data_IF_462221095490
#
_entry.id   IF_462221095490
#
_cell.length_a   1.000
_cell.length_b   1.000
_cell.length_c   1.000
_cell.angle_alpha   90.00
_cell.angle_beta   90.00
_cell.angle_gamma   90.00
#
_symmetry.space_group_name_H-M   'P 1'
#
loop_
_entity.id
_entity.type
_entity.pdbx_description
1 polymer ?
#
# COMPACT_ATOMS: atom_id res chain seq x y z
N UNK A 1 -21.11 13.86 -0.98
CA UNK A 1 -19.83 12.80 -1.64
C UNK A 1 -20.67 11.42 -0.80
N UNK A 2 -20.60 10.57 -1.57
CA UNK A 2 -21.47 9.96 -0.77
C UNK A 2 -20.20 8.93 0.36
N UNK A 3 -21.61 8.44 1.20
CA UNK A 3 -20.61 7.49 2.07
C UNK A 3 -19.36 6.55 1.45
N UNK A 4 -18.05 6.46 1.81
CA UNK A 4 -17.51 5.35 1.45
C UNK A 4 -17.30 4.19 2.38
N UNK A 5 -17.75 3.18 1.73
CA UNK A 5 -17.76 1.80 2.35
C UNK A 5 -17.06 1.18 2.59
N UNK A 6 -15.75 1.36 1.13
CA UNK A 6 -14.69 0.43 1.84
C UNK A 6 -13.05 1.28 1.28
N UNK A 7 -12.32 0.73 1.93
CA UNK A 7 -10.42 1.13 1.91
C UNK A 7 -10.27 1.62 0.76
N UNK A 8 -10.60 0.80 -0.16
CA UNK A 8 -9.72 0.64 -1.75
C UNK A 8 -10.45 1.37 -2.64
N UNK A 9 -11.88 2.26 -2.21
CA UNK A 9 -12.47 3.23 -2.51
C UNK A 9 -11.88 4.73 -1.98
N UNK A 10 -11.02 4.88 -0.99
CA UNK A 10 -9.97 6.13 -0.83
C UNK A 10 -9.15 6.34 -1.63
N UNK A 11 -8.98 7.73 -2.44
CA UNK A 11 -7.78 8.04 -3.59
C UNK A 11 -6.43 8.04 -3.07
N UNK A 12 -6.23 8.06 -1.94
CA UNK A 12 -4.98 7.61 -1.19
C UNK A 12 -4.67 5.96 -1.15
N UNK A 13 -5.55 5.11 -0.98
CA UNK A 13 -5.24 3.71 -1.03
C UNK A 13 -4.81 3.30 -2.26
N UNK A 14 -5.67 3.89 -3.84
CA UNK A 14 -5.19 3.84 -4.49
C UNK A 14 -4.46 4.72 -5.84
N UNK A 15 -3.61 5.42 -4.73
CA UNK A 15 -2.50 6.19 -5.20
C UNK A 15 -1.43 5.29 -4.50
N UNK A 16 -1.59 4.55 -3.20
CA UNK A 16 -0.53 3.68 -2.64
C UNK A 16 -0.64 2.59 -3.39
N UNK A 17 -1.34 1.79 -3.95
CA UNK A 17 -1.79 0.74 -5.13
C UNK A 17 -0.82 0.81 -6.16
N UNK A 18 -0.46 1.91 -6.75
CA UNK A 18 0.19 2.30 -7.74
C UNK A 18 1.47 2.40 -7.46
N UNK A 19 1.82 3.02 -6.33
CA UNK A 19 2.94 3.18 -6.31
C UNK A 19 4.00 1.68 -5.70
N UNK A 20 2.91 0.69 -4.72
CA UNK A 20 3.45 -0.77 -5.18
C UNK A 20 3.23 -1.37 -6.11
N UNK A 21 2.95 -0.93 -7.23
CA UNK A 21 2.95 -1.81 -8.46
C UNK A 21 4.16 -1.34 -9.12
N UNK A 22 4.28 -0.06 -8.66
CA UNK A 22 5.54 0.62 -9.80
C UNK A 22 6.80 -0.01 -8.78
N UNK A 23 7.05 -0.15 -7.33
CA UNK A 23 8.26 -0.70 -6.72
C UNK A 23 8.12 -2.34 -7.39
N UNK A 24 6.99 -3.25 -7.66
CA UNK A 24 7.15 -4.13 -7.56
C UNK A 24 8.28 -4.54 -9.15
N UNK A 25 7.85 -3.73 -9.68
CA UNK A 25 7.70 -3.78 -11.46
C UNK A 25 9.44 -2.93 -11.08
N UNK A 26 10.18 -2.12 -10.33
CA UNK A 26 11.47 -1.55 -10.19
C UNK A 26 12.25 -2.77 -9.78
N UNK A 27 11.90 -3.82 -8.66
CA UNK A 27 12.59 -4.63 -7.97
C UNK A 27 12.65 -5.77 -8.79
N UNK A 28 11.66 -5.70 -9.60
CA UNK A 28 12.39 -7.13 -10.75
C UNK A 28 12.88 -7.11 -11.79
N UNK A 29 13.85 -5.77 -11.77
CA UNK A 29 14.85 -5.46 -12.59
C UNK A 29 16.16 -6.21 -12.56
N UNK A 30 17.18 -6.50 -13.53
CA UNK A 30 18.35 -7.64 -13.50
C UNK A 30 19.43 -7.15 -12.61
N UNK A 31 19.24 -5.32 -12.29
CA UNK A 31 19.98 -4.94 -11.33
C UNK A 31 19.88 -5.27 -10.22
N UNK A 32 18.37 -4.67 -9.54
CA UNK A 32 17.56 -4.76 -8.46
C UNK A 32 17.05 -5.93 -7.70
N UNK A 33 17.11 -7.00 -8.71
CA UNK A 33 16.95 -8.08 -7.97
C UNK A 33 18.14 -9.39 -7.63
N UNK A 34 18.69 -8.59 -7.56
CA UNK A 34 20.23 -9.45 -6.82
C UNK A 34 20.18 -8.60 -5.48
N UNK A 35 19.91 -7.53 -5.40
CA UNK A 35 19.96 -7.13 -3.88
C UNK A 35 19.08 -7.57 -3.03
N UNK A 36 18.75 -8.67 -2.30
CA UNK A 36 17.65 -9.21 -1.31
C UNK A 36 17.49 -8.35 -0.68
N UNK A 37 17.96 -8.04 -0.09
CA UNK A 37 18.00 -7.05 1.31
C UNK A 37 17.12 -5.60 0.99
N UNK A 38 17.45 -5.04 0.38
CA UNK A 38 16.71 -3.88 -0.45
C UNK A 38 15.61 -4.16 -0.88
N UNK A 39 15.93 -5.23 -1.77
CA UNK A 39 14.00 -5.62 -2.24
C UNK A 39 13.46 -6.28 -1.31
N UNK A 40 13.83 -7.03 -0.18
CA UNK A 40 12.92 -7.11 0.80
C UNK A 40 12.04 -5.99 1.48
N UNK A 41 13.25 -5.12 1.90
CA UNK A 41 13.17 -3.85 2.73
C UNK A 41 11.83 -3.02 2.21
N UNK A 42 12.11 -2.63 0.24
CA UNK A 42 11.43 -1.74 -0.04
C UNK A 42 9.84 -2.03 -0.27
N UNK A 43 9.91 -4.08 -0.72
CA UNK A 43 8.54 -4.27 -1.05
C UNK A 43 8.11 -4.34 0.55
N UNK A 44 8.23 -4.46 1.42
CA UNK A 44 7.51 -4.37 3.35
C UNK A 44 6.89 -3.14 3.26
N UNK A 45 7.98 -2.03 2.63
CA UNK A 45 7.64 -0.57 3.19
C UNK A 45 6.63 -0.22 2.72
N UNK A 46 6.43 -1.10 1.31
CA UNK A 46 5.20 -0.43 0.05
C UNK A 46 3.74 -0.92 0.74
N UNK A 47 3.68 -2.23 0.72
CA UNK A 47 2.85 -2.91 1.65
C UNK A 47 2.53 -2.64 2.65
N UNK A 48 3.14 -2.12 3.69
CA UNK A 48 2.82 -1.28 4.91
C UNK A 48 2.37 0.14 4.83
N UNK A 49 2.50 0.93 3.99
CA UNK A 49 1.84 1.88 3.90
C UNK A 49 0.10 1.47 3.24
N UNK A 50 -0.33 0.82 2.37
CA UNK A 50 -1.39 0.43 2.21
C UNK A 50 -2.14 -0.64 3.56
N UNK A 51 -1.53 -1.38 4.20
CA UNK A 51 -1.76 -1.90 5.63
C UNK A 51 -2.20 -1.01 6.20
N UNK A 52 -1.64 0.05 6.65
CA UNK A 52 -2.05 0.89 7.89
C UNK A 52 -3.22 1.94 6.87
N UNK A 53 -2.99 2.15 5.65
CA UNK A 53 -4.21 3.10 5.33
C UNK A 53 -6.11 1.85 6.15
N UNK A 54 -5.62 0.78 5.41
CA UNK A 54 -6.57 -0.19 5.39
C UNK A 54 -7.21 -0.01 6.43
N UNK A 55 -6.14 -0.40 8.00
CA UNK A 55 -6.14 0.11 9.32
C UNK A 55 -6.65 0.63 10.01
N UNK A 56 -6.54 2.07 9.73
CA UNK A 56 -6.70 3.39 9.58
C UNK A 56 -8.21 3.21 9.31
N UNK A 57 -8.87 3.24 7.97
CA UNK A 57 -10.19 3.44 7.48
C UNK A 57 -10.94 2.52 8.43
N UNK A 58 -10.53 1.15 9.53
CA UNK A 58 -11.57 0.38 9.92
C UNK A 58 -11.56 0.86 11.35
N UNK A 59 -10.75 1.93 11.96
CA UNK A 59 -10.14 1.95 13.29
C UNK A 59 -11.49 3.14 13.00
N UNK A 60 -11.51 4.13 12.01
CA UNK A 60 -12.59 5.13 12.37
C UNK A 60 -14.38 4.54 11.92
N UNK A 61 -14.19 3.40 11.70
CA UNK A 61 -15.47 3.23 11.05
C UNK A 61 -15.69 2.23 12.68
N UNK A 62 -14.94 1.62 13.17
CA UNK A 62 -15.52 1.33 14.50
C UNK A 62 -15.35 2.38 15.86
N UNK A 63 -15.06 3.25 15.51
CA UNK A 63 -15.37 3.91 16.37
C UNK A 63 -16.44 5.23 16.31
N UNK A 64 -17.11 4.76 15.06
CA UNK A 64 -18.56 5.66 14.75
C UNK A 64 -19.95 4.83 14.28
N UNK A 65 -19.60 3.85 15.34
CA UNK A 65 -20.68 2.86 15.53
C UNK A 65 -20.75 2.88 17.36
#
# INVERSE_FOLDING_TARGET
MGKVNRFEELEVWQEARKIASGVYQLTFNEGFNRDFSLMDQIRRSVISVMANIAEGFHRVQIENL
#
